data_IF_628431620272
#
_entry.id   IF_628431620272
#
_cell.length_a   1.000
_cell.length_b   1.000
_cell.length_c   1.000
_cell.angle_alpha   90.00
_cell.angle_beta   90.00
_cell.angle_gamma   90.00
#
_symmetry.space_group_name_H-M   'P 1'
#
loop_
_entity.id
_entity.type
_entity.pdbx_description
1 polymer ?
#
# COMPACT_ATOMS: atom_id res chain seq x y z
N UNK A 1 -8.72 -16.49 11.18
CA UNK A 1 -8.87 -15.68 9.67
C UNK A 1 -7.77 -14.72 9.88
N UNK A 2 -7.60 -14.16 9.06
CA UNK A 2 -6.58 -13.14 8.48
C UNK A 2 -6.79 -12.01 8.24
N UNK A 3 -7.06 -10.95 8.97
CA UNK A 3 -6.77 -9.55 8.92
C UNK A 3 -5.90 -8.38 8.65
N UNK A 4 -6.05 -7.61 7.73
CA UNK A 4 -6.09 -6.24 7.54
C UNK A 4 -6.90 -5.22 7.73
N UNK A 5 -5.82 -4.50 8.75
CA UNK A 5 -6.58 -3.38 9.34
C UNK A 5 -6.17 -2.38 8.37
N UNK A 6 -6.74 -1.01 8.43
CA UNK A 6 -6.80 -0.03 7.46
C UNK A 6 -7.66 1.03 8.61
N UNK A 7 -6.43 2.28 8.44
CA UNK A 7 -6.80 3.39 8.58
C UNK A 7 -6.90 4.49 6.92
N UNK A 8 -8.49 5.09 6.77
CA UNK A 8 -8.87 5.44 5.79
C UNK A 8 -8.33 7.34 5.86
N UNK A 9 -7.16 7.44 5.44
CA UNK A 9 -7.08 9.08 5.35
C UNK A 9 -8.09 10.20 4.29
N UNK A 10 -7.79 9.10 3.01
CA UNK A 10 -9.15 10.46 1.87
C UNK A 10 -10.30 9.41 1.89
N UNK A 11 -11.57 9.67 1.95
CA UNK A 11 -12.16 9.06 1.39
C UNK A 11 -13.20 9.41 0.09
N UNK A 12 -13.58 8.89 -0.76
CA UNK A 12 -13.90 9.50 -1.93
C UNK A 12 -14.93 8.05 -2.18
N UNK A 13 -16.90 8.72 -1.73
CA UNK A 13 -17.78 8.17 -1.63
C UNK A 13 -18.03 7.99 -3.14
N UNK A 14 -18.16 8.75 -4.11
CA UNK A 14 -18.14 9.09 -5.42
C UNK A 14 -17.02 8.50 -6.40
N UNK A 15 -16.11 7.96 -6.05
CA UNK A 15 -15.12 7.85 -6.87
C UNK A 15 -15.42 6.12 -7.33
N UNK A 16 -14.74 5.75 -8.59
CA UNK A 16 -14.65 4.18 -9.17
C UNK A 16 -14.12 3.35 -8.43
N UNK A 17 -14.37 1.95 -8.27
CA UNK A 17 -13.85 0.73 -7.35
C UNK A 17 -13.28 0.41 -8.64
N UNK A 18 -11.98 -0.16 -8.52
CA UNK A 18 -11.17 -1.28 -9.17
C UNK A 18 -12.00 -2.44 -9.86
N UNK A 19 -12.19 -3.12 -10.95
CA UNK A 19 -12.84 -4.36 -11.21
C UNK A 19 -11.86 -5.55 -10.61
N UNK A 20 -12.01 -6.46 -10.11
CA UNK A 20 -11.31 -7.17 -10.44
C UNK A 20 -11.82 -8.01 -11.15
N UNK A 21 -11.23 -8.99 -12.74
CA UNK A 21 -11.82 -9.05 -14.00
C UNK A 21 -10.89 -10.22 -13.75
N UNK A 22 -10.86 -11.21 -12.67
CA UNK A 22 -9.09 -11.83 -12.79
C UNK A 22 -8.15 -11.59 -13.02
N UNK A 23 -7.00 -11.65 -13.74
CA UNK A 23 -5.81 -11.07 -12.91
C UNK A 23 -5.16 -10.15 -13.95
N UNK A 24 -6.18 -8.84 -14.72
CA UNK A 24 -5.87 -7.67 -16.08
C UNK A 24 -6.01 -6.61 -14.91
N UNK A 25 -6.45 -6.79 -13.96
CA UNK A 25 -7.01 -4.97 -13.21
C UNK A 25 -5.53 -4.44 -12.92
N UNK A 26 -5.61 -3.52 -13.50
CA UNK A 26 -4.45 -2.15 -13.21
C UNK A 26 -4.15 -1.09 -12.81
N UNK A 27 -3.71 -0.78 -11.62
CA UNK A 27 -3.88 0.18 -10.73
C UNK A 27 -3.04 1.08 -10.72
N UNK A 28 -2.81 2.46 -10.71
CA UNK A 28 -2.20 3.54 -10.38
C UNK A 28 -1.87 3.56 -9.18
N UNK A 29 -0.99 3.76 -8.69
CA UNK A 29 -1.01 4.41 -7.17
C UNK A 29 0.53 4.88 -6.77
N UNK A 30 0.35 5.59 -5.40
CA UNK A 30 1.63 5.95 -4.68
C UNK A 30 1.55 5.14 -3.34
N UNK A 31 2.45 4.85 -3.16
CA UNK A 31 3.09 3.67 -1.94
C UNK A 31 4.05 4.28 -1.22
N UNK A 32 4.23 4.41 0.43
CA UNK A 32 5.35 4.14 1.13
C UNK A 32 4.95 2.78 2.31
N UNK A 33 5.80 2.13 2.10
CA UNK A 33 6.10 1.06 2.81
C UNK A 33 7.31 0.54 3.65
N UNK A 34 6.64 1.08 5.08
CA UNK A 34 7.36 1.13 6.47
C UNK A 34 7.32 -0.78 7.17
N UNK A 35 8.36 -0.90 8.00
CA UNK A 35 8.18 -1.30 9.17
C UNK A 35 8.17 -0.87 10.53
N UNK A 36 7.73 -1.65 11.36
CA UNK A 36 6.86 -0.99 12.33
C UNK A 36 7.51 -0.10 13.47
N UNK A 37 9.14 -0.37 13.11
CA UNK A 37 10.10 0.71 13.83
C UNK A 37 9.96 1.80 12.91
N UNK A 38 9.18 2.04 11.69
CA UNK A 38 9.13 3.35 10.82
C UNK A 38 10.56 3.38 10.04
N UNK A 39 11.12 2.42 9.66
CA UNK A 39 11.90 2.25 8.67
C UNK A 39 11.41 1.91 7.65
N UNK A 40 11.79 2.50 6.35
CA UNK A 40 11.21 2.17 4.86
C UNK A 40 12.15 1.06 4.35
N UNK A 41 11.13 0.51 3.75
CA UNK A 41 11.76 -1.09 2.97
C UNK A 41 11.28 -0.70 1.73
N UNK A 42 10.41 -0.09 1.12
CA UNK A 42 10.05 0.24 -0.66
C UNK A 42 8.70 1.43 -0.65
N UNK A 43 9.00 2.42 -1.47
CA UNK A 43 7.93 2.95 -1.70
C UNK A 43 8.12 4.49 -2.94
N UNK A 44 7.48 5.06 -3.43
CA UNK A 44 7.49 5.84 -4.52
C UNK A 44 7.59 7.36 -4.22
N UNK A 45 7.17 7.63 -2.77
CA UNK A 45 6.80 8.86 -2.20
C UNK A 45 7.01 8.86 -1.07
N UNK A 46 7.35 10.10 -0.19
CA UNK A 46 7.62 10.25 1.08
C UNK A 46 6.22 10.19 1.92
N UNK A 47 5.68 9.41 2.45
CA UNK A 47 4.41 9.14 3.07
C UNK A 47 4.15 8.94 4.68
N UNK A 48 3.44 8.53 5.14
CA UNK A 48 3.26 7.93 6.76
C UNK A 48 4.19 6.79 6.73
N UNK A 49 4.45 7.25 8.20
CA UNK A 49 4.98 5.13 8.62
C UNK A 49 4.53 4.91 9.99
N UNK A 50 4.77 3.44 10.40
CA UNK A 50 4.12 2.89 11.55
C UNK A 50 4.51 3.94 12.31
N UNK A 51 5.38 4.76 12.61
CA UNK A 51 5.72 5.17 14.00
C UNK A 51 4.83 6.70 13.91
N UNK A 52 4.33 7.43 12.80
CA UNK A 52 3.42 8.53 13.22
C UNK A 52 2.37 8.23 13.75
N UNK A 53 2.28 9.22 14.94
CA UNK A 53 1.15 8.89 15.99
C UNK A 53 0.17 9.80 15.46
N UNK A 54 0.11 10.95 14.75
CA UNK A 54 -1.26 11.55 14.54
C UNK A 54 -1.92 11.49 12.74
N UNK A 55 -1.89 10.54 12.36
CA UNK A 55 -2.46 10.45 11.07
C UNK A 55 -3.71 11.19 10.29
N UNK A 56 -3.35 12.34 9.91
CA UNK A 56 -2.71 13.23 9.35
C UNK A 56 -1.97 14.01 10.01
N UNK A 57 -0.55 14.17 9.32
CA UNK A 57 0.51 15.28 10.46
C UNK A 57 0.44 16.21 9.77
N UNK A 58 0.19 17.87 9.84
CA UNK A 58 0.08 18.91 9.76
C UNK A 58 2.12 19.20 9.36
N UNK A 59 2.47 19.63 8.33
CA UNK A 59 1.36 19.47 6.93
C UNK A 59 1.48 18.46 6.01
N UNK A 60 0.05 17.90 5.66
CA UNK A 60 0.06 16.62 5.17
C UNK A 60 1.03 16.16 4.07
N UNK A 61 1.62 15.03 4.30
CA UNK A 61 2.53 14.29 3.73
C UNK A 61 1.66 13.98 2.00
N UNK A 62 2.36 15.00 1.25
CA UNK A 62 2.03 14.39 -0.09
C UNK A 62 3.06 14.17 -1.26
N UNK A 63 2.31 13.48 -2.49
CA UNK A 63 3.78 13.16 -3.44
C UNK A 63 3.87 14.54 -3.85
N UNK A 64 5.17 14.43 -4.42
CA UNK A 64 5.77 15.91 -5.09
C UNK A 64 5.65 15.75 -6.48
N UNK A 65 6.40 16.81 -7.22
CA UNK A 65 6.19 16.83 -8.39
C UNK A 65 7.44 15.90 -8.89
N UNK A 66 8.66 15.88 -8.14
CA UNK A 66 9.57 14.39 -8.13
C UNK A 66 9.17 13.48 -8.21
N UNK A 67 7.90 12.97 -7.75
CA UNK A 67 7.16 11.58 -7.27
C UNK A 67 6.85 11.26 -8.40
N UNK A 68 6.71 9.63 -8.51
CA UNK A 68 5.38 9.28 -9.62
C UNK A 68 4.96 7.77 -8.96
N UNK A 69 3.93 8.12 -9.66
CA UNK A 69 3.05 6.76 -9.18
C UNK A 69 3.29 5.69 -10.20
N UNK A 70 3.06 4.05 -9.47
CA UNK A 70 3.79 3.10 -9.66
C UNK A 70 2.30 2.12 -10.40
N UNK A 71 2.42 1.58 -11.96
CA UNK A 71 1.31 0.39 -11.86
C UNK A 71 1.38 -0.94 -11.54
N UNK A 72 0.42 -1.43 -11.20
CA UNK A 72 0.37 -2.87 -10.13
C UNK A 72 -0.82 -3.26 -10.77
N UNK A 73 -0.72 -4.38 -11.02
CA UNK A 73 -1.80 -5.81 -11.39
C UNK A 73 -2.44 -6.13 -9.81
N UNK A 74 -3.82 -6.22 -9.54
CA UNK A 74 -4.21 -6.43 -8.73
C UNK A 74 -4.15 -7.92 -8.30
N UNK A 75 -3.68 -8.81 -8.86
CA UNK A 75 -3.45 -9.91 -8.95
C UNK A 75 -1.91 -10.28 -8.41
N UNK A 76 -1.12 -9.58 -8.85
CA UNK A 76 0.17 -9.20 -8.66
C UNK A 76 1.05 -8.78 -7.24
N UNK A 77 -0.02 -8.35 -6.72
CA UNK A 77 0.57 -7.54 -4.97
C UNK A 77 -0.22 -8.39 -4.04
N UNK A 78 0.60 -8.36 -2.90
CA UNK A 78 0.69 -9.14 -2.02
C UNK A 78 -0.73 -8.88 -1.50
N UNK A 79 -1.15 -10.21 -0.88
CA UNK A 79 -2.75 -10.35 -0.42
C UNK A 79 -3.65 -9.35 0.43
N UNK A 80 -2.89 -8.53 1.54
CA UNK A 80 -3.39 -7.66 2.33
C UNK A 80 -3.81 -6.43 1.11
N UNK A 81 -2.81 -6.27 -0.29
CA UNK A 81 -2.91 -5.20 -1.01
C UNK A 81 -4.35 -5.29 -1.59
N UNK A 82 -3.82 -6.72 -2.10
CA UNK A 82 -5.26 -7.00 -3.56
C UNK A 82 -6.64 -6.91 -2.76
N UNK A 83 -6.35 -7.29 -1.05
CA UNK A 83 -8.43 -7.00 -0.45
C UNK A 83 -8.41 -5.59 -0.30
N UNK A 84 -7.24 -4.66 -0.21
CA UNK A 84 -7.85 -3.49 0.09
C UNK A 84 -7.92 -2.46 -1.23
N UNK A 85 -7.28 -2.49 -2.47
CA UNK A 85 -7.70 -2.17 -3.33
C UNK A 85 -8.69 -2.35 -4.28
N UNK A 86 -9.57 -3.41 -3.74
CA UNK A 86 -10.87 -3.86 -4.40
C UNK A 86 -12.05 -3.16 -3.53
N UNK A 87 -11.33 -2.77 -2.19
CA UNK A 87 -12.34 -1.98 -1.93
C UNK A 87 -12.37 -0.54 -1.77
N UNK A 88 -11.22 0.07 -2.32
CA UNK A 88 -10.76 1.11 -2.25
C UNK A 88 -11.18 2.31 -3.29
N UNK A 89 -11.58 3.05 -3.42
CA UNK A 89 -12.45 4.34 -4.61
C UNK A 89 -10.80 4.76 -5.14
N UNK A 90 -11.12 5.35 -6.30
CA UNK A 90 -10.29 5.91 -7.45
C UNK A 90 -9.84 7.94 -6.23
N UNK A 91 -9.11 7.75 -5.98
CA UNK A 91 -8.68 8.75 -5.21
C UNK A 91 -8.69 8.56 -3.73
N UNK A 92 -8.91 7.81 -3.12
CA UNK A 92 -8.82 7.66 -1.76
C UNK A 92 -7.22 7.03 -1.13
N UNK A 93 -7.11 7.11 0.20
CA UNK A 93 -5.48 6.71 0.71
C UNK A 93 -6.17 6.68 2.02
N UNK A 94 -5.28 5.19 1.82
CA UNK A 94 -5.54 4.49 2.74
C UNK A 94 -4.21 3.85 3.81
N UNK A 95 -3.83 4.26 5.26
CA UNK A 95 -2.86 3.18 5.92
C UNK A 95 -3.40 2.40 5.81
N UNK A 96 -2.36 1.13 5.39
CA UNK A 96 -2.42 -0.57 5.69
C UNK A 96 -1.85 -1.18 6.92
N UNK A 97 -2.42 -1.97 7.53
CA UNK A 97 -1.50 -2.53 8.63
C UNK A 97 -1.89 -3.98 8.20
N UNK A 98 -0.45 -4.49 7.74
CA UNK A 98 -0.97 -6.08 6.86
C UNK A 98 0.41 -6.60 7.63
N UNK A 99 -0.74 -7.90 8.11
CA UNK A 99 0.34 -9.22 8.79
C UNK A 99 1.15 -9.52 8.40
N UNK A 100 2.02 -10.53 8.45
CA UNK A 100 2.86 -11.13 7.47
C UNK A 100 1.61 -12.41 7.17
N UNK A 101 1.09 -12.54 7.14
CA UNK A 101 -0.11 -13.83 6.31
C UNK A 101 -0.55 -13.41 5.41
N UNK A 102 -1.04 -12.12 5.60
CA UNK A 102 -1.58 -11.26 4.08
C UNK A 102 -0.19 -10.37 3.31
N UNK A 103 0.88 -10.90 4.13
CA UNK A 103 2.29 -10.21 3.34
C UNK A 103 2.93 -11.17 3.02
N UNK A 104 4.10 -10.93 3.22
CA UNK A 104 5.21 -11.67 2.60
C UNK A 104 5.60 -13.18 3.36
N UNK A 105 5.12 -13.66 4.36
CA UNK A 105 4.86 -14.58 5.24
C UNK A 105 5.83 -14.63 5.90
N UNK A 106 6.17 -16.21 6.31
CA UNK A 106 7.06 -16.09 7.83
C UNK A 106 8.36 -16.27 7.68
N UNK A 107 8.60 -16.41 5.92
CA UNK A 107 10.12 -17.03 5.59
C UNK A 107 10.82 -15.51 5.08
N UNK A 108 12.08 -14.80 5.11
CA UNK A 108 12.60 -14.37 4.70
C UNK A 108 12.12 -13.50 3.36
N UNK A 109 12.37 -12.63 2.50
CA UNK A 109 11.55 -12.17 1.13
C UNK A 109 12.42 -11.17 0.40
N UNK A 110 13.10 -11.57 -0.27
CA UNK A 110 13.70 -10.40 -1.05
C UNK A 110 13.32 -10.66 -2.61
N UNK A 111 13.13 -9.13 -3.25
CA UNK A 111 12.42 -9.21 -4.31
C UNK A 111 13.77 -9.42 -5.31
N UNK A 112 12.96 -9.73 -6.52
CA UNK A 112 13.96 -9.64 -7.67
C UNK A 112 15.03 -8.27 -7.97
N UNK A 113 15.73 -8.27 -8.54
CA UNK A 113 16.94 -7.17 -8.58
C UNK A 113 16.56 -6.14 -7.56
N UNK A 114 15.92 -6.64 -6.11
CA UNK A 114 16.42 -5.82 -4.78
C UNK A 114 17.59 -6.74 -3.82
N UNK A 115 18.13 -6.00 -2.95
CA UNK A 115 19.46 -6.13 -2.28
C UNK A 115 18.72 -6.11 -0.46
N UNK A 116 17.49 -5.25 -0.86
CA UNK A 116 17.16 -5.33 0.47
C UNK A 116 16.25 -6.65 1.04
N UNK A 117 16.17 -7.31 2.17
CA UNK A 117 15.19 -8.44 2.29
C UNK A 117 14.19 -8.28 3.44
N UNK A 118 13.30 -8.53 3.35
CA UNK A 118 12.26 -8.19 4.43
C UNK A 118 11.90 -9.36 5.32
N UNK A 119 12.37 -9.23 6.81
CA UNK A 119 12.27 -10.20 7.91
C UNK A 119 11.03 -10.99 7.48
N UNK A 120 11.07 -12.60 7.71
CA UNK A 120 10.02 -13.51 7.68
C UNK A 120 8.83 -12.97 9.42
N UNK A 121 7.86 -13.10 9.02
CA UNK A 121 7.20 -13.15 9.90
C UNK A 121 6.73 -11.40 10.28
N UNK A 122 7.12 -10.24 9.37
CA UNK A 122 7.08 -9.03 9.37
C UNK A 122 5.54 -8.61 9.20
N UNK A 123 4.93 -7.73 10.06
CA UNK A 123 4.13 -6.67 10.03
C UNK A 123 4.64 -5.48 9.41
N UNK A 124 3.86 -5.06 8.30
CA UNK A 124 4.03 -4.16 7.08
C UNK A 124 2.91 -2.75 7.25
N UNK A 125 3.47 -1.78 6.99
CA UNK A 125 2.58 -0.91 6.78
C UNK A 125 3.04 -0.01 5.46
N UNK A 126 1.51 0.21 4.85
CA UNK A 126 1.76 1.13 3.89
C UNK A 126 0.71 2.50 3.70
N UNK A 127 1.20 3.32 3.44
CA UNK A 127 0.53 4.79 3.33
C UNK A 127 0.28 4.26 1.74
N UNK A 128 -1.12 4.11 0.87
CA UNK A 128 -1.50 3.53 -0.46
C UNK A 128 -2.23 4.26 -0.40
N UNK A 129 -2.46 5.51 -2.12
CA UNK A 129 -3.16 6.11 -2.33
C UNK A 129 -3.22 6.00 -3.87
N UNK A 130 -4.44 5.53 -3.93
CA UNK A 130 -4.94 4.95 -5.26
C UNK A 130 -5.63 6.33 -6.04
N UNK A 131 -4.38 6.26 -6.96
CA UNK A 131 -4.93 7.52 -8.00
C UNK A 131 -5.67 7.18 -9.64
N UNK A 132 -5.51 6.22 -9.72
CA UNK A 132 -6.58 5.84 -11.35
C UNK A 132 -6.37 4.12 -11.58
N UNK A 133 -7.23 3.79 -12.34
CA UNK A 133 -7.18 2.17 -12.90
C UNK A 133 -6.97 2.39 -14.19
N UNK A 134 -6.56 1.69 -14.55
CA UNK A 134 -6.92 0.76 -16.16
C UNK A 134 -7.24 -0.15 -16.57
N UNK A 135 -8.43 -0.55 -17.13
CA UNK A 135 -8.96 -1.97 -17.78
C UNK A 135 -8.17 -2.82 -19.14
#
# INVERSE_FOLDING_TARGET
AQYVYCKKLVKNETGERPLYTGYHSKVNAYYYGTYVNGEEFDGCFDGYSAIDRDIPIPPVKEPTVFDSFVDFEVSGVVAGWAAALQLMRMGERWMLYIPYQSGYGINDYTAPYSTNTIPGGSLLTFDLQLVSFAE
#
